data_IF_461304057288
#
_entry.id   IF_461304057288
#
_cell.length_a   1.000
_cell.length_b   1.000
_cell.length_c   1.000
_cell.angle_alpha   90.00
_cell.angle_beta   90.00
_cell.angle_gamma   90.00
#
_symmetry.space_group_name_H-M   'P 1'
#
loop_
_entity.id
_entity.type
_entity.pdbx_description
1 polymer ?
#
# COMPACT_ATOMS: atom_id res chain seq x y z
N UNK A 1 -20.25 15.93 34.28
CA UNK A 1 -20.24 15.17 33.34
C UNK A 1 -18.77 15.78 32.20
N UNK A 2 -18.87 16.82 31.82
CA UNK A 2 -17.52 17.71 31.09
C UNK A 2 -17.45 18.77 32.20
N UNK A 3 -16.15 18.91 32.19
CA UNK A 3 -15.22 20.50 32.74
C UNK A 3 -14.29 20.64 31.89
N UNK A 4 -14.60 22.00 32.25
CA UNK A 4 -13.38 22.63 31.26
C UNK A 4 -12.44 23.48 31.79
N UNK A 5 -11.39 23.79 31.66
CA UNK A 5 -10.03 24.49 32.33
C UNK A 5 -9.87 25.90 31.80
N UNK A 6 -10.56 26.60 30.71
CA UNK A 6 -10.59 27.79 30.06
C UNK A 6 -10.18 29.01 31.07
N UNK A 7 -10.61 28.93 32.41
CA UNK A 7 -10.87 30.24 32.97
C UNK A 7 -9.25 30.24 33.90
N UNK A 8 -8.55 28.99 33.34
CA UNK A 8 -7.22 28.99 33.78
C UNK A 8 -6.35 29.36 32.65
N UNK A 9 -6.65 29.16 31.79
CA UNK A 9 -6.04 29.96 30.71
C UNK A 9 -6.11 31.43 30.45
N UNK A 10 -7.06 31.76 31.02
CA UNK A 10 -7.47 33.37 30.54
C UNK A 10 -6.89 33.84 31.82
N UNK A 11 -7.08 33.50 33.07
CA UNK A 11 -6.48 34.10 34.40
C UNK A 11 -5.33 35.19 34.45
N UNK A 12 -4.19 35.06 33.36
CA UNK A 12 -3.51 35.76 33.15
C UNK A 12 -3.37 36.58 32.44
N UNK A 13 -4.39 36.73 31.45
CA UNK A 13 -4.65 37.85 30.34
C UNK A 13 -5.45 38.81 30.91
N UNK A 14 -6.42 38.11 31.85
CA UNK A 14 -7.58 38.91 32.11
C UNK A 14 -6.92 39.70 33.51
N UNK A 15 -6.12 39.06 33.76
CA UNK A 15 -5.65 39.62 35.72
C UNK A 15 -6.99 39.42 36.66
N UNK A 16 -7.21 38.40 36.38
CA UNK A 16 -8.52 37.97 37.16
C UNK A 16 -8.16 36.36 38.13
N UNK A 17 -8.85 36.17 38.97
CA UNK A 17 -8.66 34.74 39.58
C UNK A 17 -9.80 33.67 38.49
N UNK A 18 -9.23 32.49 38.81
CA UNK A 18 -10.17 31.58 37.43
C UNK A 18 -11.17 31.21 38.09
N UNK A 19 -11.38 31.28 39.61
CA UNK A 19 -13.19 31.48 40.32
C UNK A 19 -13.63 33.01 39.96
N UNK A 20 -13.40 33.92 39.68
CA UNK A 20 -14.34 34.66 39.69
C UNK A 20 -14.30 34.62 37.68
N UNK A 21 -13.26 34.65 37.06
CA UNK A 21 -13.93 34.09 35.59
C UNK A 21 -14.41 32.93 34.83
N UNK A 22 -14.85 32.00 35.95
CA UNK A 22 -15.78 30.63 35.43
C UNK A 22 -16.89 31.30 36.23
N UNK A 23 -16.82 31.82 37.23
CA UNK A 23 -18.30 32.36 37.84
C UNK A 23 -18.80 33.71 36.60
N UNK A 24 -17.76 34.08 35.93
CA UNK A 24 -18.70 35.05 34.77
C UNK A 24 -18.67 34.24 33.56
N UNK A 25 -17.68 33.39 33.18
CA UNK A 25 -18.75 33.08 32.08
C UNK A 25 -19.78 31.71 32.39
N UNK A 26 -19.88 31.02 33.60
CA UNK A 26 -21.18 30.40 33.66
C UNK A 26 -22.39 31.30 33.75
N UNK A 27 -22.82 32.57 33.78
CA UNK A 27 -23.57 33.47 33.85
C UNK A 27 -23.90 33.75 32.53
N UNK A 28 -22.83 33.91 31.32
CA UNK A 28 -22.89 34.04 29.64
C UNK A 28 -23.62 33.23 29.25
N UNK A 29 -23.83 31.65 29.70
CA UNK A 29 -24.15 30.80 29.19
C UNK A 29 -25.49 31.20 28.63
N UNK A 30 -25.85 30.40 26.84
CA UNK A 30 -27.22 30.41 26.83
C UNK A 30 -27.76 29.40 26.62
N UNK A 31 -28.40 28.34 27.34
CA UNK A 31 -28.80 27.16 26.93
C UNK A 31 -29.37 26.34 25.62
N UNK A 32 -30.13 27.90 25.66
CA UNK A 32 -30.88 27.81 23.99
C UNK A 32 -29.88 27.38 22.69
N UNK A 33 -28.57 27.54 23.10
CA UNK A 33 -27.77 27.85 22.05
C UNK A 33 -26.79 25.59 21.87
N UNK A 34 -27.40 25.09 22.84
CA UNK A 34 -26.72 23.31 23.08
C UNK A 34 -27.97 23.18 24.22
N UNK A 35 -28.88 22.37 23.43
CA UNK A 35 -30.13 22.13 24.10
C UNK A 35 -29.77 20.57 25.18
N UNK A 36 -28.55 20.30 24.58
CA UNK A 36 -28.34 19.02 25.33
C UNK A 36 -27.84 19.41 26.85
N UNK A 37 -27.09 20.78 27.07
CA UNK A 37 -26.73 21.02 28.53
C UNK A 37 -27.67 21.46 29.11
N UNK A 38 -27.55 20.73 30.51
CA UNK A 38 -29.05 20.87 31.02
C UNK A 38 -28.86 22.21 32.15
N UNK A 39 -27.10 22.26 32.73
CA UNK A 39 -26.58 23.56 33.27
C UNK A 39 -25.34 23.51 32.91
N UNK A 40 -24.44 24.82 33.42
CA UNK A 40 -22.89 25.19 33.42
C UNK A 40 -23.37 25.53 35.23
N UNK A 41 -22.00 25.10 35.84
CA UNK A 41 -22.26 25.90 37.12
C UNK A 41 -20.39 25.99 37.32
N UNK A 42 -19.74 27.02 38.20
CA UNK A 42 -18.31 27.39 38.38
C UNK A 42 -18.50 26.50 39.69
N UNK A 43 -17.07 25.81 39.65
CA UNK A 43 -17.09 25.40 40.62
C UNK A 43 -15.00 26.04 41.52
N UNK A 44 -15.79 25.86 42.67
CA UNK A 44 -14.76 26.82 43.54
C UNK A 44 -13.13 26.99 43.32
N UNK A 45 -12.74 25.82 42.74
CA UNK A 45 -11.55 25.72 41.83
C UNK A 45 -11.29 26.39 40.95
N UNK A 46 -11.86 26.71 39.81
CA UNK A 46 -11.80 27.48 38.48
C UNK A 46 -12.50 26.81 37.80
N UNK A 47 -13.17 25.80 38.06
CA UNK A 47 -13.28 24.65 36.53
C UNK A 47 -15.04 25.27 36.44
N UNK A 48 -14.80 25.25 35.24
CA UNK A 48 -16.66 24.96 34.55
C UNK A 48 -17.03 23.53 34.43
N UNK A 49 -18.05 23.41 35.03
CA UNK A 49 -19.09 21.98 34.76
C UNK A 49 -20.04 21.94 34.12
N UNK A 50 -20.01 21.24 33.30
CA UNK A 50 -21.13 21.03 32.47
C UNK A 50 -21.84 19.61 32.67
N UNK A 51 -23.24 19.79 32.89
CA UNK A 51 -24.19 19.08 33.13
C UNK A 51 -24.98 18.54 31.83
N UNK A 52 -25.00 17.26 31.48
CA UNK A 52 -25.55 16.91 30.04
C UNK A 52 -27.41 16.07 30.55
N UNK A 53 -28.23 17.19 29.78
CA UNK A 53 -29.20 16.30 29.37
C UNK A 53 -29.05 15.60 28.66
N UNK A 54 -29.28 14.04 29.88
CA UNK A 54 -29.57 12.59 29.00
C UNK A 54 -29.94 12.22 27.90
N UNK A 55 -31.46 12.92 28.35
CA UNK A 55 -32.38 12.49 27.50
C UNK A 55 -32.18 13.23 26.15
N UNK A 56 -32.16 14.39 25.83
CA UNK A 56 -31.82 14.73 24.76
C UNK A 56 -30.19 14.41 23.72
N UNK A 57 -29.47 14.55 24.84
CA UNK A 57 -27.89 13.73 24.35
C UNK A 57 -28.17 12.13 23.87
N UNK A 58 -28.66 11.25 24.31
CA UNK A 58 -29.33 9.88 24.28
C UNK A 58 -30.15 10.12 22.91
N UNK A 59 -30.71 10.81 22.84
CA UNK A 59 -31.46 11.35 20.99
C UNK A 59 -30.85 11.26 20.32
N UNK A 60 -29.75 12.50 20.19
CA UNK A 60 -28.98 12.80 19.67
C UNK A 60 -27.92 11.70 19.10
N UNK A 61 -27.17 10.55 20.51
CA UNK A 61 -26.27 10.13 19.89
C UNK A 61 -27.07 9.04 19.04
N UNK A 62 -28.39 8.52 19.50
CA UNK A 62 -28.88 7.34 18.35
C UNK A 62 -28.77 7.88 17.37
N UNK A 63 -29.73 9.13 17.27
CA UNK A 63 -30.06 9.83 15.52
C UNK A 63 -28.95 9.80 14.89
N UNK A 64 -27.81 10.32 15.56
CA UNK A 64 -26.64 10.72 14.80
C UNK A 64 -25.89 8.86 14.57
N UNK A 65 -25.87 8.00 15.47
CA UNK A 65 -24.89 6.73 15.18
C UNK A 65 -25.80 5.50 14.17
N UNK A 66 -27.23 6.42 13.90
CA UNK A 66 -27.82 5.61 12.85
C UNK A 66 -27.50 5.88 11.18
N UNK A 67 -26.70 7.17 11.42
CA UNK A 67 -26.67 8.25 10.04
C UNK A 67 -25.30 6.84 9.41
N UNK A 68 -25.30 6.49 8.39
CA UNK A 68 -24.26 5.92 7.65
C UNK A 68 -22.62 6.55 7.51
N UNK A 69 -23.21 7.96 7.40
CA UNK A 69 -21.82 8.75 7.92
C UNK A 69 -21.22 8.96 9.38
N UNK A 70 -21.80 7.76 10.34
CA UNK A 70 -21.27 7.73 12.12
C UNK A 70 -19.97 7.42 11.63
N UNK A 71 -19.44 8.85 12.42
CA UNK A 71 -17.91 8.68 12.69
C UNK A 71 -16.98 8.79 11.80
N UNK A 72 -17.44 9.81 10.73
CA UNK A 72 -16.79 10.12 9.69
C UNK A 72 -16.35 11.39 9.84
N UNK A 73 -15.24 12.19 9.61
CA UNK A 73 -14.64 13.30 10.12
C UNK A 73 -13.91 13.55 8.46
N UNK A 74 -13.74 14.90 8.67
CA UNK A 74 -13.43 15.96 7.38
C UNK A 74 -11.81 16.64 7.47
N UNK A 75 -11.10 15.97 7.87
CA UNK A 75 -9.88 16.30 8.17
C UNK A 75 -8.95 15.62 6.90
N UNK A 76 -9.56 14.68 6.21
CA UNK A 76 -8.63 14.68 4.87
C UNK A 76 -8.49 15.61 3.88
N UNK A 77 -9.69 16.49 3.72
CA UNK A 77 -10.50 17.03 2.58
C UNK A 77 -9.91 16.93 1.40
N UNK A 78 -10.58 15.60 1.14
CA UNK A 78 -10.83 14.45 -0.44
C UNK A 78 -9.02 14.64 -0.77
N UNK A 79 -7.90 14.52 0.11
CA UNK A 79 -6.54 14.63 -0.58
C UNK A 79 -6.38 13.15 -0.60
N UNK A 80 -6.22 12.40 -2.01
CA UNK A 80 -5.21 11.43 -2.24
C UNK A 80 -4.26 10.82 -1.83
N UNK A 81 -4.54 9.16 -1.53
CA UNK A 81 -3.95 8.73 -0.66
C UNK A 81 -3.72 7.39 -1.45
N UNK A 82 -2.33 6.52 -1.96
CA UNK A 82 -2.70 5.76 -2.24
C UNK A 82 -1.80 4.68 -1.31
N UNK A 83 -2.59 3.38 -1.12
CA UNK A 83 -2.41 2.99 -0.07
C UNK A 83 -2.14 1.06 -0.79
N UNK A 84 -0.68 0.76 -0.62
CA UNK A 84 -0.53 -0.77 -1.51
C UNK A 84 -0.05 -1.45 -0.06
N UNK A 85 -0.92 -2.75 -0.54
CA UNK A 85 -0.80 -3.79 0.90
C UNK A 85 -1.08 -5.21 0.07
N UNK A 86 -0.92 -6.06 0.75
CA UNK A 86 -0.95 -7.33 0.48
C UNK A 86 0.39 -7.64 -0.06
N UNK A 87 0.52 -7.38 -1.47
CA UNK A 87 1.79 -7.66 -2.28
C UNK A 87 2.68 -8.92 -1.97
N UNK A 88 1.36 -10.20 -2.49
CA UNK A 88 1.98 -11.30 -1.80
C UNK A 88 2.09 -12.24 -3.33
N UNK A 89 3.79 -12.70 -3.65
CA UNK A 89 3.82 -13.63 -4.64
C UNK A 89 3.02 -14.90 -5.06
N UNK A 90 2.70 -15.01 -6.64
CA UNK A 90 0.87 -15.23 -6.52
C UNK A 90 1.99 -17.17 -6.92
N UNK A 91 2.42 -17.80 -6.00
CA UNK A 91 3.04 -19.20 -6.04
C UNK A 91 2.28 -19.77 -4.84
N UNK A 92 1.64 -19.73 -4.05
CA UNK A 92 0.91 -20.47 -3.13
C UNK A 92 -0.06 -19.69 -2.18
N UNK A 93 -0.46 -20.36 -1.74
CA UNK A 93 -2.02 -19.86 -0.43
C UNK A 93 -1.16 -19.03 0.43
N UNK A 94 -1.95 -18.17 0.89
CA UNK A 94 -1.73 -17.02 1.89
C UNK A 94 -1.64 -17.67 3.23
N UNK A 95 -0.40 -17.41 3.89
CA UNK A 95 -0.36 -17.81 5.35
C UNK A 95 -0.63 -16.75 6.27
N UNK A 96 -0.87 -17.16 7.46
CA UNK A 96 -1.22 -15.78 8.75
C UNK A 96 -0.35 -14.50 8.59
N UNK A 97 1.07 -14.56 8.15
CA UNK A 97 1.60 -13.61 8.02
C UNK A 97 1.17 -12.59 6.75
N UNK A 98 0.89 -13.47 5.89
CA UNK A 98 0.23 -12.48 4.78
C UNK A 98 -0.56 -12.02 5.08
N UNK A 99 -1.98 -12.44 5.90
CA UNK A 99 -3.33 -12.23 6.57
C UNK A 99 -3.05 -10.86 7.25
N UNK A 100 -1.95 -10.81 8.16
CA UNK A 100 -1.85 -9.89 9.06
C UNK A 100 -1.65 -8.41 7.83
N UNK A 101 -0.65 -8.40 6.82
CA UNK A 101 -0.12 -7.32 6.00
C UNK A 101 -1.68 -7.03 5.22
N UNK A 102 -2.83 -7.50 4.62
CA UNK A 102 -4.01 -7.77 4.09
C UNK A 102 -5.18 -6.95 4.97
N UNK A 103 -5.12 -7.18 6.51
CA UNK A 103 -5.71 -7.25 7.29
C UNK A 103 -5.32 -5.34 7.93
N UNK A 104 -4.06 -5.02 8.07
CA UNK A 104 -3.14 -3.90 8.65
C UNK A 104 -3.96 -2.96 7.42
N UNK A 105 -3.85 -3.35 6.05
CA UNK A 105 -3.73 -2.18 4.89
C UNK A 105 -5.20 -2.07 5.05
N UNK A 106 -5.88 -2.96 4.97
CA UNK A 106 -7.52 -2.66 4.58
C UNK A 106 -7.65 -2.00 5.96
N UNK A 107 -7.25 -1.83 7.03
CA UNK A 107 -7.79 -0.89 8.26
C UNK A 107 -7.57 0.23 8.23
N UNK A 108 -6.54 0.40 7.95
CA UNK A 108 -5.30 1.91 7.05
C UNK A 108 -6.45 2.25 5.78
N UNK A 109 -6.88 1.93 5.51
CA UNK A 109 -7.38 2.18 3.99
C UNK A 109 -9.20 2.83 4.52
N UNK A 110 -9.71 1.95 5.62
CA UNK A 110 -10.80 2.40 5.67
C UNK A 110 -11.20 3.48 6.57
N UNK A 111 -9.57 3.66 7.80
CA UNK A 111 -9.61 4.72 8.69
C UNK A 111 -9.37 5.89 7.76
N UNK A 112 -8.49 6.01 6.52
CA UNK A 112 -8.48 7.38 5.82
C UNK A 112 -9.31 7.46 5.26
N UNK A 113 -10.35 6.38 4.80
CA UNK A 113 -11.41 6.70 4.24
C UNK A 113 -12.72 7.41 4.87
N UNK A 114 -12.63 6.78 5.93
CA UNK A 114 -13.61 7.93 6.99
C UNK A 114 -12.84 9.26 7.26
N UNK A 115 -11.49 9.21 7.63
CA UNK A 115 -11.26 10.75 7.63
C UNK A 115 -11.13 11.66 6.29
N UNK A 116 -12.17 11.43 5.38
CA UNK A 116 -12.48 12.20 3.79
C UNK A 116 -11.48 11.67 3.23
N UNK A 117 -10.52 11.00 2.91
CA UNK A 117 -9.42 10.88 2.47
C UNK A 117 -9.94 9.85 0.67
N UNK A 118 -9.05 10.37 -0.42
CA UNK A 118 -9.62 9.36 -1.58
C UNK A 118 -8.85 8.52 -1.73
N UNK A 119 -9.08 7.41 -1.24
CA UNK A 119 -8.16 6.13 -0.64
C UNK A 119 -7.95 5.44 -2.16
N UNK A 120 -6.87 5.18 -2.90
CA UNK A 120 -6.86 4.14 -3.51
C UNK A 120 -5.94 2.91 -3.22
N UNK A 121 -6.68 1.80 -3.52
CA UNK A 121 -6.02 0.63 -2.64
C UNK A 121 -5.43 0.05 -3.45
N UNK A 122 -4.24 -0.38 -3.68
CA UNK A 122 -3.08 -1.19 -4.76
C UNK A 122 -2.85 -2.78 -4.44
N UNK A 123 -2.55 -3.88 -4.87
CA UNK A 123 -1.79 -5.16 -4.35
C UNK A 123 -0.88 -5.31 -5.58
N UNK A 124 0.12 -5.52 -5.62
CA UNK A 124 1.41 -5.30 -6.27
C UNK A 124 1.38 -6.96 -6.41
N UNK A 125 1.45 -7.54 -7.50
CA UNK A 125 1.71 -8.95 -8.11
C UNK A 125 3.16 -9.09 -8.49
N UNK A 126 4.29 -10.13 -7.47
CA UNK A 126 4.73 -10.62 -8.08
C UNK A 126 4.98 -11.73 -8.92
N UNK A 127 4.26 -11.39 -10.28
CA UNK A 127 4.29 -12.51 -11.06
C UNK A 127 5.55 -13.19 -12.13
N UNK A 128 6.56 -12.34 -12.15
CA UNK A 128 8.05 -12.84 -12.47
C UNK A 128 9.00 -13.33 -11.57
N UNK A 129 9.01 -13.46 -10.40
CA UNK A 129 10.37 -13.46 -9.47
C UNK A 129 10.52 -15.50 -9.60
N UNK A 130 11.50 -15.20 -8.81
CA UNK A 130 12.29 -16.85 -8.52
C UNK A 130 11.11 -17.97 -8.19
N UNK A 131 10.37 -17.78 -7.13
CA UNK A 131 9.29 -18.45 -6.92
C UNK A 131 8.28 -19.13 -7.84
N UNK A 132 7.70 -18.18 -8.60
CA UNK A 132 7.22 -18.54 -9.85
C UNK A 132 8.01 -19.67 -10.95
N UNK A 133 9.39 -19.21 -11.21
CA UNK A 133 10.29 -20.16 -11.71
C UNK A 133 10.12 -21.90 -10.99
N UNK A 134 10.28 -21.73 -10.08
CA UNK A 134 10.40 -22.89 -8.91
C UNK A 134 8.74 -23.59 -9.36
N UNK A 135 7.79 -23.11 -9.52
CA UNK A 135 6.84 -23.67 -9.87
C UNK A 135 6.22 -24.18 -11.01
N UNK A 136 7.03 -23.28 -12.04
CA UNK A 136 6.95 -23.36 -13.34
C UNK A 136 7.96 -25.22 -13.55
N UNK A 137 9.24 -25.09 -12.90
CA UNK A 137 10.12 -25.93 -12.93
C UNK A 137 9.65 -27.52 -12.67
N UNK A 138 8.46 -27.48 -11.10
CA UNK A 138 7.89 -28.34 -10.59
C UNK A 138 6.91 -28.65 -12.51
N UNK A 139 6.03 -28.00 -12.60
CA UNK A 139 5.52 -28.78 -13.85
C UNK A 139 6.01 -29.02 -15.29
N UNK A 140 6.66 -28.78 -15.67
CA UNK A 140 7.91 -29.20 -16.62
C UNK A 140 9.20 -29.88 -16.91
N UNK A 141 9.81 -30.15 -15.44
CA UNK A 141 10.37 -31.13 -15.48
C UNK A 141 10.60 -31.86 -14.51
N UNK A 142 9.46 -31.90 -13.76
CA UNK A 142 9.39 -32.75 -12.58
C UNK A 142 8.26 -33.80 -12.86
N UNK A 143 7.11 -32.97 -13.82
CA UNK A 143 6.10 -33.58 -14.69
C UNK A 143 4.68 -33.39 -13.32
N UNK A 144 4.66 -33.02 -12.35
CA UNK A 144 3.31 -32.36 -12.14
C UNK A 144 2.11 -31.69 -12.98
N UNK A 145 0.82 -32.11 -12.54
CA UNK A 145 -0.18 -31.91 -13.27
C UNK A 145 -0.54 -30.85 -12.89
N UNK A 146 -1.25 -29.74 -14.06
CA UNK A 146 -1.50 -28.26 -14.16
C UNK A 146 -2.48 -28.32 -13.64
N UNK A 147 -3.63 -29.04 -12.91
CA UNK A 147 -4.30 -29.20 -12.83
C UNK A 147 -4.37 -30.23 -11.09
N UNK A 148 -4.96 -29.61 -9.55
CA UNK A 148 -4.58 -30.03 -8.73
C UNK A 148 -5.79 -30.98 -8.62
N UNK A 149 -4.90 -31.59 -7.23
CA UNK A 149 -5.64 -33.09 -6.95
C UNK A 149 -7.73 -32.42 -6.94
N UNK A 150 -8.68 -33.55 -6.82
CA UNK A 150 -9.84 -33.14 -6.65
C UNK A 150 -9.63 -32.98 -4.95
N UNK A 151 -11.21 -31.69 -5.12
CA UNK A 151 -11.06 -30.82 -3.42
C UNK A 151 -9.99 -30.53 -3.29
N UNK A 152 -8.84 -30.09 -3.51
CA UNK A 152 -7.44 -29.18 -3.30
C UNK A 152 -7.55 -28.08 -3.67
N UNK A 153 -7.48 -27.00 -3.63
CA UNK A 153 -7.72 -25.42 -3.79
C UNK A 153 -6.19 -25.33 -4.83
N UNK A 154 -5.88 -24.71 -6.05
CA UNK A 154 -4.73 -24.70 -7.28
C UNK A 154 -4.02 -23.83 -6.16
N UNK A 155 -3.74 -23.07 -5.25
CA UNK A 155 -2.86 -21.86 -4.64
C UNK A 155 -2.07 -22.75 -3.46
N UNK A 156 -3.19 -23.63 -2.98
CA UNK A 156 -2.43 -24.86 -2.04
C UNK A 156 -1.59 -25.71 -2.81
N UNK A 157 -1.93 -26.25 -3.69
CA UNK A 157 -1.56 -27.22 -4.19
C UNK A 157 0.24 -26.57 -5.09
N UNK A 158 0.03 -25.59 -5.60
CA UNK A 158 0.79 -24.67 -5.95
C UNK A 158 2.19 -24.74 -5.18
N UNK A 159 1.26 -24.47 -3.59
CA UNK A 159 2.76 -24.18 -2.18
C UNK A 159 3.08 -25.25 -1.66
N UNK A 160 2.19 -26.25 -1.47
CA UNK A 160 2.38 -27.01 -0.91
C UNK A 160 3.04 -28.25 -1.29
N UNK A 161 2.49 -28.57 -2.59
CA UNK A 161 3.24 -29.71 -3.18
C UNK A 161 4.37 -29.36 -4.18
N UNK A 162 3.79 -28.39 -4.96
CA UNK A 162 4.82 -28.37 -6.36
C UNK A 162 5.95 -27.31 -5.84
N UNK A 163 5.71 -26.28 -5.51
CA UNK A 163 6.72 -25.39 -4.66
C UNK A 163 7.92 -26.52 -3.90
N UNK A 164 7.23 -26.88 -2.79
CA UNK A 164 7.78 -28.09 -1.83
C UNK A 164 8.79 -28.77 -2.25
N UNK A 165 8.31 -29.80 -3.08
CA UNK A 165 9.18 -31.13 -3.55
C UNK A 165 9.93 -30.23 -5.18
N UNK A 166 9.55 -29.01 -5.39
CA UNK A 166 10.73 -29.03 -6.72
C UNK A 166 11.58 -28.20 -5.95
N UNK A 167 11.36 -27.57 -4.87
CA UNK A 167 12.56 -26.70 -3.78
C UNK A 167 13.71 -28.14 -3.15
N UNK A 168 12.99 -28.82 -2.61
CA UNK A 168 13.33 -30.01 -1.96
C UNK A 168 14.61 -30.66 -2.60
N UNK A 169 14.33 -30.94 -4.07
CA UNK A 169 14.82 -31.33 -4.92
C UNK A 169 16.33 -30.72 -5.61
N UNK A 170 15.96 -29.79 -5.51
CA UNK A 170 17.16 -28.81 -5.81
C UNK A 170 18.66 -29.18 -4.73
N UNK A 171 18.55 -29.90 -3.71
CA UNK A 171 19.22 -30.25 -2.73
C UNK A 171 19.94 -31.63 -3.32
N UNK A 172 19.20 -31.86 -4.12
CA UNK A 172 20.15 -33.45 -4.55
C UNK A 172 20.65 -33.54 -6.44
N UNK A 173 19.83 -32.30 -6.87
CA UNK A 173 19.98 -32.31 -8.55
C UNK A 173 20.23 -30.71 -8.83
N UNK A 174 21.18 -30.77 -8.99
CA UNK A 174 22.23 -29.20 -9.15
C UNK A 174 21.62 -28.92 -10.80
N UNK A 175 21.70 -29.83 -11.73
CA UNK A 175 21.24 -29.63 -13.27
C UNK A 175 19.77 -29.26 -12.91
N UNK A 176 18.89 -29.76 -12.18
CA UNK A 176 17.46 -29.13 -11.97
C UNK A 176 17.29 -27.38 -11.26
N UNK A 177 18.56 -27.29 -10.43
CA UNK A 177 18.49 -25.86 -10.23
C UNK A 177 19.63 -24.70 -10.98
N UNK A 178 20.09 -25.29 -12.00
CA UNK A 178 20.32 -24.53 -12.81
C UNK A 178 19.28 -24.42 -13.84
N UNK A 179 18.41 -25.59 -14.41
CA UNK A 179 17.34 -24.87 -14.78
C UNK A 179 16.19 -23.93 -14.71
N UNK A 180 16.32 -24.18 -13.49
CA UNK A 180 15.47 -22.76 -12.72
C UNK A 180 15.91 -21.62 -13.25
N UNK A 181 16.63 -20.77 -13.27
CA UNK A 181 17.88 -20.09 -14.18
C UNK A 181 17.44 -19.80 -15.51
N UNK A 182 17.48 -20.65 -16.39
CA UNK A 182 16.98 -20.74 -17.44
C UNK A 182 15.36 -20.55 -17.25
N UNK A 183 14.66 -21.16 -16.77
CA UNK A 183 12.93 -20.90 -16.68
C UNK A 183 12.75 -18.93 -16.85
N UNK A 184 13.55 -18.62 -15.41
CA UNK A 184 13.66 -17.39 -15.20
C UNK A 184 13.80 -16.35 -16.07
N UNK A 185 14.63 -16.77 -17.13
CA UNK A 185 14.97 -16.01 -18.19
C UNK A 185 14.31 -16.29 -19.15
N UNK A 186 13.32 -17.13 -19.38
CA UNK A 186 12.20 -17.69 -20.28
C UNK A 186 10.96 -16.87 -19.63
N UNK A 187 11.17 -17.12 -18.06
CA UNK A 187 9.95 -15.54 -18.12
C UNK A 187 9.79 -14.36 -18.15
N UNK A 188 10.45 -13.76 -18.45
CA UNK A 188 11.00 -12.67 -18.09
C UNK A 188 11.07 -11.79 -19.87
N UNK A 189 11.09 -13.12 -21.17
CA UNK A 189 10.91 -13.12 -22.12
C UNK A 189 9.11 -12.78 -22.52
N UNK A 190 8.64 -12.07 -22.66
CA UNK A 190 7.25 -12.35 -23.15
C UNK A 190 6.88 -12.58 -24.44
N UNK A 191 7.44 -12.97 -25.25
CA UNK A 191 7.31 -13.69 -26.44
C UNK A 191 7.40 -15.19 -26.32
N UNK A 192 8.17 -16.39 -24.65
CA UNK A 192 8.18 -17.49 -24.89
C UNK A 192 6.67 -18.22 -24.48
N UNK A 193 6.78 -19.22 -24.47
CA UNK A 193 5.89 -20.28 -24.33
C UNK A 193 5.62 -20.48 -22.75
N UNK A 194 6.88 -20.38 -22.48
CA UNK A 194 7.17 -20.38 -20.78
C UNK A 194 6.60 -19.06 -20.09
N UNK A 195 6.47 -17.81 -20.57
CA UNK A 195 6.19 -16.73 -19.90
C UNK A 195 4.92 -16.66 -20.05
N UNK A 196 4.11 -16.80 -20.97
CA UNK A 196 2.57 -17.46 -20.74
C UNK A 196 1.85 -18.61 -20.13
N UNK A 197 2.89 -19.64 -19.83
CA UNK A 197 2.35 -20.27 -18.99
C UNK A 197 2.35 -19.59 -17.42
N UNK A 198 3.37 -19.64 -17.55
CA UNK A 198 3.54 -18.84 -16.02
C UNK A 198 2.51 -17.71 -15.39
N UNK A 199 2.08 -16.83 -16.52
CA UNK A 199 1.47 -15.64 -16.52
C UNK A 199 -0.26 -16.65 -16.36
N UNK A 200 0.01 -17.79 -16.93
CA UNK A 200 -1.95 -18.85 -16.93
C UNK A 200 -1.26 -18.77 -14.88
N UNK A 201 -0.41 -19.62 -14.69
CA UNK A 201 -0.64 -20.48 -13.37
C UNK A 201 -0.43 -18.98 -12.25
N UNK A 202 0.15 -18.25 -12.29
CA UNK A 202 0.34 -17.28 -10.98
C UNK A 202 -1.47 -16.59 -11.56
N UNK A 203 -2.05 -16.34 -12.63
CA UNK A 203 -3.21 -15.35 -12.26
C UNK A 203 -4.54 -16.77 -11.62
N UNK A 204 -4.08 -18.08 -11.92
CA UNK A 204 -5.30 -18.99 -11.37
C UNK A 204 -5.14 -19.21 -9.45
N UNK A 205 -3.53 -19.11 -9.08
CA UNK A 205 -2.89 -18.83 -7.63
C UNK A 205 -3.54 -17.49 -7.41
N UNK A 206 -3.56 -16.62 -7.97
CA UNK A 206 -3.72 -15.10 -7.35
C UNK A 206 -5.67 -14.92 -7.20
N UNK A 207 -6.31 -15.88 -8.34
CA UNK A 207 -7.78 -16.10 -7.98
C UNK A 207 -8.00 -16.49 -7.14
N UNK A 208 -7.57 -17.25 -6.89
CA UNK A 208 -7.58 -18.38 -4.99
C UNK A 208 -7.05 -17.38 -3.69
N UNK A 209 -6.37 -16.79 -3.91
CA UNK A 209 -5.63 -15.56 -3.07
C UNK A 209 -6.99 -14.09 -3.24
N UNK A 210 -7.28 -13.74 -4.11
CA UNK A 210 -8.36 -12.99 -4.06
C UNK A 210 -9.83 -13.41 -3.22
N UNK A 211 -10.02 -14.84 -4.08
CA UNK A 211 -11.01 -15.81 -3.02
C UNK A 211 -10.93 -15.25 -1.87
N UNK A 212 -9.46 -15.79 -1.17
CA UNK A 212 -9.67 -15.67 0.43
C UNK A 212 -9.62 -14.10 0.73
N UNK A 213 -9.23 -13.12 0.62
CA UNK A 213 -8.88 -12.17 1.02
C UNK A 213 -10.44 -11.50 0.73
N UNK A 214 -11.60 -11.44 -0.18
CA UNK A 214 -12.62 -11.45 -0.27
C UNK A 214 -13.63 -11.95 0.52
N UNK A 215 -13.40 -12.89 1.46
CA UNK A 215 -14.18 -14.03 2.36
C UNK A 215 -13.77 -12.81 3.55
N UNK A 216 -12.10 -12.44 4.27
CA UNK A 216 -12.25 -11.33 5.14
C UNK A 216 -12.88 -9.64 4.93
N UNK A 217 -13.60 -9.36 3.56
CA UNK A 217 -14.00 -8.17 3.44
C UNK A 217 -13.19 -7.12 2.93
N UNK A 218 -11.89 -7.67 2.44
CA UNK A 218 -10.74 -6.90 1.88
C UNK A 218 -10.73 -6.80 0.48
N UNK A 219 -10.97 -5.40 -0.15
CA UNK A 219 -11.04 -5.47 -1.42
C UNK A 219 -10.13 -4.52 -2.14
N UNK A 220 -9.75 -4.65 -3.30
CA UNK A 220 -8.69 -3.33 -3.91
C UNK A 220 -9.28 -3.05 -5.02
N UNK A 221 -8.98 -1.66 -5.90
CA UNK A 221 -9.07 -0.81 -7.13
C UNK A 221 -8.28 -1.48 -7.77
N UNK A 222 -6.83 -1.57 -7.74
CA UNK A 222 -6.31 -2.57 -8.93
C UNK A 222 -5.16 -3.30 -8.59
N UNK A 223 -4.91 -4.44 -9.16
CA UNK A 223 -3.56 -5.05 -9.50
C UNK A 223 -2.76 -4.80 -10.20
N UNK A 224 -1.19 -4.46 -9.96
CA UNK A 224 -0.54 -3.90 -10.41
C UNK A 224 0.35 -5.16 -10.45
N UNK A 225 1.21 -5.89 -11.77
CA UNK A 225 1.86 -6.79 -12.17
C UNK A 225 3.12 -6.26 -12.33
N UNK A 226 3.95 -6.64 -11.76
CA UNK A 226 5.56 -6.69 -11.49
C UNK A 226 6.09 -7.09 -13.67
N UNK A 227 5.94 -8.01 -13.68
CA UNK A 227 5.93 -7.64 -15.36
C UNK A 227 5.47 -6.81 -15.96
N UNK A 228 4.87 -5.78 -15.67
CA UNK A 228 4.11 -4.72 -16.67
C UNK A 228 4.67 -3.57 -16.45
N UNK A 229 5.40 -3.70 -14.49
CA UNK A 229 6.21 -2.75 -14.68
C UNK A 229 7.61 -2.29 -15.25
N UNK A 230 8.60 -3.57 -15.28
CA UNK A 230 9.39 -3.77 -15.54
C UNK A 230 9.37 -3.04 -16.76
N UNK A 231 8.46 -3.58 -17.83
CA UNK A 231 8.15 -3.65 -19.33
C UNK A 231 7.85 -2.10 -19.71
N UNK A 232 6.99 -1.60 -18.84
CA UNK A 232 6.87 0.18 -18.98
C UNK A 232 7.35 0.90 -19.14
N UNK A 233 8.68 0.78 -19.09
CA UNK A 233 10.09 2.01 -19.34
C UNK A 233 10.12 2.89 -18.00
N UNK A 234 8.75 2.42 -17.06
CA UNK A 234 8.85 3.77 -15.61
C UNK A 234 10.57 3.95 -15.43
N UNK A 235 11.27 2.93 -15.72
CA UNK A 235 12.66 2.82 -14.70
C UNK A 235 13.74 3.98 -15.42
N UNK A 236 13.53 3.65 -16.89
CA UNK A 236 14.04 4.97 -17.75
C UNK A 236 14.04 6.54 -17.33
N UNK A 237 12.32 6.45 -17.35
CA UNK A 237 11.71 7.77 -17.26
C UNK A 237 12.39 8.31 -15.79
N UNK A 238 12.30 7.80 -14.75
CA UNK A 238 12.72 7.79 -12.97
C UNK A 238 14.47 7.89 -13.48
N UNK A 239 15.02 7.18 -13.78
CA UNK A 239 15.89 7.10 -13.68
C UNK A 239 16.77 8.55 -14.53
N UNK A 240 15.99 9.05 -15.62
CA UNK A 240 16.55 10.19 -16.19
C UNK A 240 16.38 11.60 -15.62
N UNK A 241 15.23 11.73 -14.77
CA UNK A 241 14.84 12.38 -14.08
C UNK A 241 15.83 12.40 -12.67
N UNK A 242 15.95 11.11 -12.09
CA UNK A 242 17.07 11.26 -10.86
C UNK A 242 18.52 12.19 -11.02
N UNK A 243 19.18 11.66 -12.76
CA UNK A 243 20.26 12.26 -13.18
C UNK A 243 19.97 13.58 -12.96
N UNK A 244 18.76 14.11 -13.87
CA UNK A 244 18.39 15.29 -14.15
C UNK A 244 18.52 16.85 -12.99
N UNK A 245 18.06 16.27 -11.96
CA UNK A 245 18.23 16.26 -10.69
C UNK A 245 19.01 16.67 -9.52
N UNK A 246 20.18 15.61 -10.26
CA UNK A 246 21.26 15.75 -9.50
C UNK A 246 21.00 14.72 -8.11
N UNK A 247 20.19 13.33 -8.45
CA UNK A 247 19.77 13.07 -6.81
C UNK A 247 20.41 12.06 -6.87
N UNK A 248 21.48 10.99 -7.87
CA UNK A 248 22.29 9.89 -7.98
C UNK A 248 23.41 10.63 -9.04
N UNK A 249 24.66 9.89 -8.31
CA UNK A 249 25.96 10.11 -8.82
C UNK A 249 26.56 9.16 -9.68
N UNK A 250 27.27 9.28 -10.89
CA UNK A 250 28.22 8.76 -11.53
C UNK A 250 29.47 8.74 -10.80
N UNK A 251 30.53 7.47 -10.21
CA UNK A 251 31.37 7.22 -9.96
C UNK A 251 32.63 7.12 -10.65
N UNK A 252 33.18 7.73 -10.70
CA UNK A 252 34.36 7.77 -11.93
C UNK A 252 35.64 7.06 -11.63
N UNK A 253 35.86 6.97 -9.87
CA UNK A 253 37.15 6.09 -9.12
C UNK A 253 36.77 5.84 -8.09
N UNK A 254 37.31 5.08 -7.38
CA UNK A 254 37.25 4.33 -6.08
C UNK A 254 36.41 2.90 -5.72
N UNK A 255 36.19 2.82 -4.97
CA UNK A 255 35.14 1.23 -4.91
C UNK A 255 34.17 0.96 -5.57
N UNK A 256 33.32 2.31 -6.06
CA UNK A 256 32.30 1.73 -6.80
C UNK A 256 32.39 2.54 -8.13
N UNK A 257 34.09 2.59 -8.57
CA UNK A 257 33.68 3.21 -9.79
C UNK A 257 33.00 2.05 -11.25
N UNK A 258 32.65 3.17 -11.57
CA UNK A 258 31.66 3.05 -12.94
C UNK A 258 30.54 2.84 -12.74
N UNK A 259 29.28 2.89 -11.47
CA UNK A 259 28.63 2.88 -10.54
C UNK A 259 27.83 3.94 -10.80
N UNK A 260 26.45 3.89 -10.99
CA UNK A 260 25.82 5.11 -10.31
C UNK A 260 24.78 5.05 -9.15
N UNK A 261 24.99 5.60 -8.55
CA UNK A 261 25.14 5.60 -6.67
C UNK A 261 24.13 6.58 -6.27
N UNK A 262 23.58 6.51 -5.30
CA UNK A 262 22.39 7.57 -4.61
C UNK A 262 23.19 7.84 -3.30
N UNK A 263 23.76 8.96 -3.34
CA UNK A 263 24.48 9.58 -2.01
C UNK A 263 24.09 9.69 -0.83
N UNK A 264 24.30 9.02 0.18
CA UNK A 264 24.25 8.97 1.67
C UNK A 264 24.94 9.52 2.62
N UNK A 265 24.34 10.50 3.06
CA UNK A 265 24.64 11.44 4.39
C UNK A 265 25.56 10.41 5.63
N UNK A 266 26.44 10.33 5.82
CA UNK A 266 27.08 9.66 7.04
C UNK A 266 26.95 7.85 6.80
N UNK A 267 26.30 7.73 5.45
CA UNK A 267 26.61 6.21 5.35
C UNK A 267 27.32 5.37 3.99
N UNK A 268 28.10 5.02 3.94
CA UNK A 268 28.34 4.45 2.07
C UNK A 268 27.15 4.55 1.45
N UNK A 269 27.50 4.93 0.30
CA UNK A 269 26.74 5.49 -1.09
C UNK A 269 26.01 3.92 -1.52
N UNK A 270 24.73 3.91 -1.71
CA UNK A 270 24.24 3.15 -2.22
C UNK A 270 23.91 2.96 -3.83
N UNK A 271 24.86 1.61 -4.32
CA UNK A 271 24.99 1.24 -5.82
C UNK A 271 23.48 1.28 -5.98
N UNK A 272 22.69 1.74 -7.16
CA UNK A 272 21.71 1.65 -7.94
C UNK A 272 21.68 1.15 -9.00
N UNK A 273 23.29 1.62 -9.97
CA UNK A 273 22.79 0.54 -11.19
C UNK A 273 24.52 0.38 -11.08
N UNK A 274 24.79 -0.88 -11.57
CA UNK A 274 26.48 -1.44 -11.50
C UNK A 274 27.32 -1.32 -12.60
N UNK A 275 28.58 -0.67 -12.60
CA UNK A 275 29.51 -0.93 -13.73
C UNK A 275 29.15 -1.36 -14.74
N UNK A 276 28.41 -2.72 -15.09
CA UNK A 276 28.22 -3.54 -16.06
C UNK A 276 26.53 -3.60 -16.46
N UNK A 277 26.16 -2.09 -16.11
CA UNK A 277 24.71 -1.47 -16.37
C UNK A 277 23.75 -2.11 -15.75
N UNK A 278 23.73 -3.48 -15.01
CA UNK A 278 22.70 -4.58 -14.44
C UNK A 278 22.03 -2.78 -12.74
N UNK A 279 20.83 -2.72 -13.20
CA UNK A 279 20.50 -2.39 -12.27
C UNK A 279 20.55 -2.88 -10.81
N UNK A 280 20.46 -2.54 -9.71
CA UNK A 280 20.65 -3.71 -8.34
C UNK A 280 18.69 -3.47 -7.76
N UNK A 281 18.79 -4.52 -6.82
CA UNK A 281 16.89 -4.84 -6.83
C UNK A 281 16.17 -3.44 -5.82
N UNK A 282 17.07 -2.55 -5.53
CA UNK A 282 16.58 -1.04 -5.00
C UNK A 282 15.90 -0.42 -6.59
N UNK A 283 16.59 -0.61 -7.72
CA UNK A 283 16.23 0.08 -8.74
C UNK A 283 14.22 -0.54 -9.30
N UNK A 284 14.18 -1.81 -8.72
CA UNK A 284 12.90 -2.00 -9.00
C UNK A 284 11.44 -0.96 -8.11
N UNK A 285 11.52 -1.30 -7.14
CA UNK A 285 10.85 -0.48 -6.01
C UNK A 285 10.75 1.28 -6.60
N UNK A 286 11.93 2.21 -7.10
CA UNK A 286 11.57 3.16 -7.16
C UNK A 286 11.11 3.66 -8.52
N UNK A 287 10.68 3.11 -9.67
CA UNK A 287 10.05 3.40 -10.79
C UNK A 287 8.48 3.00 -9.99
N UNK A 288 7.83 2.16 -9.24
CA UNK A 288 6.60 2.40 -9.05
C UNK A 288 6.10 2.86 -7.87
N UNK A 289 7.47 3.25 -6.93
CA UNK A 289 6.72 4.35 -6.41
C UNK A 289 6.58 5.56 -6.60
N UNK A 290 7.77 5.80 -7.47
CA UNK A 290 7.83 7.36 -8.39
C UNK A 290 6.42 7.42 -8.81
N UNK A 291 5.67 6.41 -9.45
CA UNK A 291 4.71 6.57 -10.41
C UNK A 291 3.18 6.25 -9.58
N UNK A 292 3.42 5.63 -8.57
CA UNK A 292 1.93 5.93 -7.35
C UNK A 292 2.10 7.60 -6.34
N UNK A 293 3.40 8.25 -6.44
CA UNK A 293 3.17 9.61 -6.55
C UNK A 293 3.10 10.39 -7.66
N UNK A 294 2.51 9.76 -8.63
CA UNK A 294 2.46 11.32 -9.86
C UNK A 294 3.82 11.78 -10.20
N UNK A 295 4.92 11.15 -9.85
CA UNK A 295 5.81 11.91 -10.23
C UNK A 295 6.63 11.72 -11.50
N UNK A 296 6.01 10.60 -12.38
CA UNK A 296 6.29 10.02 -13.67
C UNK A 296 4.69 9.59 -14.68
N UNK A 297 4.87 10.00 -15.98
CA UNK A 297 3.46 9.38 -16.38
C UNK A 297 2.79 8.52 -16.29
N UNK A 298 2.03 7.89 -16.59
CA UNK A 298 1.29 7.12 -16.07
C UNK A 298 1.36 5.72 -17.66
N UNK A 299 1.86 5.43 -17.43
CA UNK A 299 2.26 4.38 -19.25
C UNK A 299 1.48 3.22 -19.27
N UNK A 300 0.39 2.38 -17.90
CA UNK A 300 -0.64 1.71 -18.27
C UNK A 300 -1.62 2.09 -18.65
N UNK A 301 -2.37 0.89 -19.50
CA UNK A 301 -3.87 0.83 -19.13
C UNK A 301 -4.32 0.41 -18.32
N UNK A 302 -5.81 0.38 -18.07
CA UNK A 302 -6.64 -0.86 -17.21
C UNK A 302 -7.89 -1.80 -17.86
N UNK A 303 -7.70 -2.68 -17.49
CA UNK A 303 -8.57 -3.64 -18.00
C UNK A 303 -9.02 -4.12 -16.98
N UNK A 304 -10.34 -4.88 -16.88
CA UNK A 304 -11.55 -5.22 -15.70
C UNK A 304 -10.77 -6.66 -15.39
N UNK A 305 -10.05 -7.00 -14.71
CA UNK A 305 -9.95 -8.48 -13.89
C UNK A 305 -11.17 -9.13 -13.17
N UNK A 306 -11.29 -8.77 -12.79
CA UNK A 306 -12.93 -9.21 -12.00
C UNK A 306 -14.12 -8.54 -11.50
N UNK A 307 -15.36 -8.96 -11.26
CA UNK A 307 -16.18 -7.86 -10.15
C UNK A 307 -16.04 -8.65 -8.70
N UNK A 308 -15.60 -7.93 -8.09
CA UNK A 308 -15.55 -8.29 -6.57
C UNK A 308 -16.49 -8.60 -5.63
N UNK A 309 -16.57 -9.54 -4.44
CA UNK A 309 -17.78 -10.03 -3.42
C UNK A 309 -18.85 -8.13 -3.14
N UNK A 310 -18.36 -7.45 -3.50
CA UNK A 310 -18.70 -5.74 -2.36
C UNK A 310 -19.46 -5.26 -3.72
N UNK A 311 -19.16 -6.19 -5.38
CA UNK A 311 -19.93 -5.52 -6.64
C UNK A 311 -18.91 -4.69 -7.00
N UNK A 312 -17.90 -4.19 -6.74
CA UNK A 312 -17.31 -3.21 -7.17
C UNK A 312 -15.93 -4.05 -8.01
N UNK A 313 -15.74 -3.56 -9.90
CA UNK A 313 -15.13 -3.79 -10.25
C UNK A 313 -13.57 -3.57 -9.48
N UNK A 314 -12.87 -4.81 -9.92
CA UNK A 314 -11.40 -4.74 -9.80
C UNK A 314 -10.46 -4.67 -11.10
N UNK A 315 -9.82 -3.88 -11.17
CA UNK A 315 -8.80 -3.60 -13.13
C UNK A 315 -7.67 -4.24 -12.24
N UNK A 316 -7.17 -4.21 -13.62
CA UNK A 316 -5.31 -4.61 -13.38
C UNK A 316 -4.47 -3.84 -14.48
N UNK A 317 -3.48 -3.23 -14.31
CA UNK A 317 -2.74 -2.75 -15.25
C UNK A 317 -2.21 -3.63 -16.48
N UNK A 318 -1.98 -3.26 -17.71
CA UNK A 318 -1.56 -3.85 -18.78
C UNK A 318 -0.84 -2.71 -19.92
N UNK A 319 -0.09 -2.96 -20.52
CA UNK A 319 0.31 -2.45 -21.61
C UNK A 319 0.15 -2.41 -22.98
N UNK A 320 -1.21 -3.18 -22.90
CA UNK A 320 -1.30 -3.69 -23.78
C UNK A 320 -2.34 -2.19 -24.54
N UNK A 321 -2.57 -1.66 -25.79
CA UNK A 321 -3.78 -0.38 -26.06
C UNK A 321 -4.77 -1.16 -25.83
N UNK A 322 -5.79 -0.86 -24.83
CA UNK A 322 -7.24 -1.00 -25.21
C UNK A 322 -8.11 -0.38 -25.96
N UNK A 323 -9.15 -0.89 -27.23
CA UNK A 323 -9.52 -0.22 -28.03
C UNK A 323 -11.21 0.16 -27.24
N UNK A 324 -11.70 -0.20 -25.80
CA UNK A 324 -12.52 0.31 -25.90
C UNK A 324 -12.73 1.50 -24.77
N UNK A 325 -13.16 2.60 -25.45
CA UNK A 325 -12.91 4.23 -24.73
C UNK A 325 -13.99 3.88 -23.47
N UNK A 326 -13.40 3.64 -22.31
CA UNK A 326 -13.52 4.38 -20.86
C UNK A 326 -12.55 5.25 -20.72
N UNK A 327 -12.68 6.15 -20.87
CA UNK A 327 -11.71 7.74 -21.02
C UNK A 327 -11.62 7.80 -19.97
N UNK A 328 -12.20 7.53 -18.41
CA UNK A 328 -11.89 7.78 -17.78
C UNK A 328 -10.29 7.00 -17.35
N UNK A 329 -9.60 7.36 -17.37
CA UNK A 329 -8.17 7.02 -16.84
C UNK A 329 -8.60 6.69 -15.44
N UNK A 330 -8.23 5.54 -14.87
CA UNK A 330 -8.22 5.45 -13.12
C UNK A 330 -6.75 5.90 -13.08
N UNK A 331 -7.10 7.54 -12.36
CA UNK A 331 -5.90 7.97 -11.19
C UNK A 331 -5.97 7.20 -10.16
N UNK A 332 -4.58 6.48 -10.24
CA UNK A 332 -3.98 5.80 -9.11
C UNK A 332 -2.89 6.41 -8.67
N UNK A 333 -2.20 7.45 -9.37
CA UNK A 333 -1.59 8.15 -8.52
C UNK A 333 -1.90 9.43 -6.88
N UNK A 334 -1.44 9.38 -6.15
CA UNK A 334 -1.68 10.25 -4.74
C UNK A 334 -0.61 11.27 -4.72
N UNK A 335 -1.42 11.79 -3.87
CA UNK A 335 0.01 13.11 -3.17
C UNK A 335 0.94 12.62 -2.33
N UNK A 336 0.14 11.31 -1.36
CA UNK A 336 0.83 10.54 -0.12
C UNK A 336 0.29 9.10 -0.52
N UNK A 337 1.69 8.06 -0.13
CA UNK A 337 2.00 6.62 -0.69
C UNK A 337 1.93 6.03 0.70
N UNK A 338 1.48 5.45 1.43
CA UNK A 338 1.35 4.46 2.40
C UNK A 338 1.87 2.74 1.94
N UNK A 339 2.50 2.19 1.81
CA UNK A 339 2.75 0.62 1.70
C UNK A 339 3.19 0.14 3.01
N UNK A 340 2.73 -0.92 2.77
CA UNK A 340 2.28 -2.18 4.33
C UNK A 340 3.41 -3.12 4.11
N UNK A 341 4.40 -3.15 4.15
CA UNK A 341 5.74 -4.37 4.42
C UNK A 341 5.83 -5.46 5.28
N UNK A 342 6.86 -6.26 5.62
CA UNK A 342 7.54 -6.92 6.28
C UNK A 342 8.85 -5.98 6.53
N UNK A 343 9.15 -6.27 7.94
CA UNK A 343 10.41 -5.69 8.58
C UNK A 343 11.08 -5.92 7.55
N UNK A 344 11.48 -6.66 6.91
CA UNK A 344 12.69 -7.51 6.39
C UNK A 344 12.98 -6.31 4.97
N UNK A 345 11.88 -5.17 4.53
CA UNK A 345 12.06 -4.70 3.44
C UNK A 345 12.10 -3.01 4.12
N UNK A 346 12.41 -3.31 5.63
CA UNK A 346 12.44 -1.74 5.52
C UNK A 346 13.43 -0.61 5.61
N UNK A 347 14.79 -1.49 5.32
CA UNK A 347 15.87 -0.93 5.33
C UNK A 347 15.59 -0.49 3.36
N UNK A 348 15.24 -1.16 2.71
CA UNK A 348 15.12 -0.92 1.17
C UNK A 348 14.05 0.24 1.16
N UNK A 349 13.07 0.06 1.75
CA UNK A 349 11.82 1.02 1.78
C UNK A 349 12.58 2.56 2.31
N UNK A 350 13.42 2.51 2.92
CA UNK A 350 13.78 3.76 3.55
C UNK A 350 14.82 4.73 2.37
N UNK A 351 15.28 3.85 2.02
CA UNK A 351 16.29 4.18 0.60
C UNK A 351 14.72 4.94 -0.56
N UNK A 352 14.10 4.14 -0.65
CA UNK A 352 12.98 4.43 -1.71
C UNK A 352 12.07 5.86 -0.78
N UNK A 353 11.91 5.33 0.04
CA UNK A 353 11.14 7.24 0.78
C UNK A 353 12.40 8.49 0.74
N UNK A 354 13.61 8.08 1.20
CA UNK A 354 14.51 9.16 1.41
C UNK A 354 14.77 9.72 0.11
N UNK A 355 14.59 8.71 -1.32
CA UNK A 355 14.89 9.19 -2.40
C UNK A 355 13.24 9.90 -3.02
N UNK A 356 12.13 9.54 -2.67
CA UNK A 356 10.80 10.10 -3.15
C UNK A 356 10.98 11.76 -2.21
N UNK A 357 11.26 11.97 -0.85
CA UNK A 357 11.23 13.13 -0.43
C UNK A 357 11.86 14.28 -1.07
N UNK A 358 13.21 13.36 -2.03
CA UNK A 358 13.92 14.89 -2.49
C UNK A 358 12.50 15.23 -3.71
N UNK A 359 11.75 14.60 -4.08
CA UNK A 359 10.41 15.18 -5.03
C UNK A 359 9.48 15.26 -4.56
N UNK A 360 8.94 15.24 -3.00
CA UNK A 360 7.93 15.52 -2.77
C UNK A 360 8.15 15.96 -1.14
N UNK A 361 7.19 16.67 -0.49
CA UNK A 361 7.58 16.68 1.08
C UNK A 361 7.37 15.55 1.96
N UNK A 362 8.56 15.44 2.82
CA UNK A 362 8.98 14.75 3.76
C UNK A 362 7.56 13.65 4.39
N UNK A 363 7.49 12.73 4.33
CA UNK A 363 5.96 11.85 4.71
C UNK A 363 5.09 11.66 3.57
N UNK A 364 5.60 11.79 2.47
CA UNK A 364 4.98 11.84 1.37
C UNK A 364 4.73 10.32 0.95
N UNK A 365 5.76 9.54 1.12
CA UNK A 365 5.95 7.97 0.87
C UNK A 365 6.34 7.31 2.45
N UNK A 366 5.38 7.11 2.72
CA UNK A 366 5.65 6.04 4.67
C UNK A 366 5.46 4.27 4.09
N UNK A 367 5.85 3.33 4.96
CA UNK A 367 5.76 2.32 5.09
C UNK A 367 5.88 1.87 6.85
#
# INVERSE_FOLDING_TARGET
DITCNVAFLLSKQLKKSPQEISNELSKLYKFDDIPQIKNVESHASGYLNFNIDYTRFTNLVINSSLQENYGSLDIGHNEKIVVEHTSVNPNKALHVGHIRNVILGDIVSKILRKGNFDVKVLNYVDDSGLQVADIIVGFTELGFSQEPPENEKFDHYCGDTVYVKTTEKYETDKQLEEKRHEILKQIEDSSSTISKMAQTITRKVLDEQLKTVWNLGVFYDCLNFESQIIHSKLWDKIFEKLKSENQIKYEETGDNAGCWVIPAEGEDDKILVRSNGVATYIAKDIPYAAWKLGLVDDPFSYKIHSTQKNSQTLYETTLDEISDHDDDKLNLSGNKVITVIDNRQIRLQKIVSGLMAKFKEEGAYTH
#
